data_IF_727694381560
#
_entry.id   IF_727694381560
#
_cell.length_a   1.000
_cell.length_b   1.000
_cell.length_c   1.000
_cell.angle_alpha   90.00
_cell.angle_beta   90.00
_cell.angle_gamma   90.00
#
_symmetry.space_group_name_H-M   'P 1'
#
loop_
_entity.id
_entity.type
_entity.pdbx_description
1 polymer ?
#
# COMPACT_ATOMS: atom_id res chain seq x y z
N UNK A 1 -4.04 -12.48 10.35
CA UNK A 1 -4.65 -11.60 10.28
C UNK A 1 -4.59 -9.89 9.85
N UNK A 2 -3.89 -8.88 10.09
CA UNK A 2 -3.44 -7.65 9.50
C UNK A 2 -3.81 -7.95 7.94
N UNK A 3 -3.73 -8.39 6.75
CA UNK A 3 -3.05 -8.79 5.76
C UNK A 3 -4.50 -8.89 5.20
N UNK A 4 -5.53 -9.71 6.02
CA UNK A 4 -7.47 -9.86 5.48
C UNK A 4 -8.05 -9.00 5.98
N UNK A 5 -7.57 -7.73 7.37
CA UNK A 5 -8.35 -6.77 7.41
C UNK A 5 -8.20 -6.10 6.64
N UNK A 6 -6.86 -5.38 6.15
CA UNK A 6 -6.70 -4.41 5.29
C UNK A 6 -7.05 -5.05 3.61
N UNK A 7 -7.34 -5.91 3.10
CA UNK A 7 -8.23 -6.20 2.23
C UNK A 7 -9.68 -6.00 2.16
N UNK A 8 -9.91 -6.39 3.31
CA UNK A 8 -11.94 -6.46 3.89
C UNK A 8 -12.08 -4.94 4.02
N UNK A 9 -11.32 -4.27 4.35
CA UNK A 9 -11.21 -2.39 4.90
C UNK A 9 -11.46 -1.99 3.28
N UNK A 10 -10.11 -2.45 2.44
CA UNK A 10 -10.34 -1.55 1.03
C UNK A 10 -11.63 -2.03 0.16
N UNK A 11 -12.11 -3.65 -0.13
CA UNK A 11 -13.68 -3.91 -0.76
C UNK A 11 -14.63 -2.74 0.13
N UNK A 12 -14.83 -2.51 1.55
CA UNK A 12 -15.48 -1.61 2.45
C UNK A 12 -15.36 -0.28 1.82
N UNK A 13 -14.37 0.09 1.50
CA UNK A 13 -13.78 1.63 1.17
C UNK A 13 -14.48 1.73 0.05
N UNK A 14 -14.54 0.89 -1.00
CA UNK A 14 -14.86 0.79 -2.25
C UNK A 14 -16.50 1.51 -2.54
N UNK A 15 -16.88 0.21 -1.90
CA UNK A 15 -18.52 0.34 -1.55
C UNK A 15 -19.20 1.86 -1.28
N UNK A 16 -18.46 2.76 -0.42
CA UNK A 16 -18.75 3.76 -0.23
C UNK A 16 -19.56 4.93 -1.21
N UNK A 17 -20.43 6.02 -0.85
CA UNK A 17 -20.90 7.06 -1.94
C UNK A 17 -18.96 7.91 -2.17
N UNK A 18 -18.77 8.61 -2.97
CA UNK A 18 -17.67 9.11 -3.58
C UNK A 18 -17.20 10.20 -2.32
N UNK A 19 -18.04 10.85 -2.02
CA UNK A 19 -17.96 11.96 -1.16
C UNK A 19 -16.98 11.27 0.69
N UNK A 20 -17.55 10.07 0.79
CA UNK A 20 -17.30 9.43 1.87
C UNK A 20 -16.31 8.39 0.98
N UNK A 21 -15.90 7.75 0.14
CA UNK A 21 -15.15 6.96 -0.47
C UNK A 21 -13.57 7.74 -0.44
N UNK A 22 -13.50 9.42 -0.92
CA UNK A 22 -12.31 9.82 -0.86
C UNK A 22 -12.01 9.94 0.69
N UNK A 23 -12.17 10.27 1.39
CA UNK A 23 -11.90 10.32 2.98
C UNK A 23 -11.66 9.24 2.86
N UNK A 24 -12.17 7.92 3.07
CA UNK A 24 -11.76 6.63 3.25
C UNK A 24 -10.22 6.48 2.66
N UNK A 25 -9.98 6.62 1.16
CA UNK A 25 -8.83 5.84 0.73
C UNK A 25 -7.49 6.94 1.01
N UNK A 26 -7.61 8.64 1.34
CA UNK A 26 -6.57 8.86 1.75
C UNK A 26 -6.31 8.40 2.95
N UNK A 27 -6.87 8.24 4.21
CA UNK A 27 -6.53 7.03 5.26
C UNK A 27 -5.68 6.09 4.65
N UNK A 28 -6.03 4.96 3.88
CA UNK A 28 -5.20 4.00 3.40
C UNK A 28 -4.02 4.11 2.41
N UNK A 29 -3.58 5.23 2.29
CA UNK A 29 -2.33 5.68 1.65
C UNK A 29 -1.03 5.37 2.62
N UNK A 30 0.01 4.57 2.06
CA UNK A 30 0.95 3.90 3.17
C UNK A 30 2.28 4.03 1.81
N UNK A 31 3.06 5.19 2.49
CA UNK A 31 4.23 4.87 1.76
C UNK A 31 5.26 5.04 1.93
N UNK A 32 5.57 3.71 2.82
CA UNK A 32 6.94 3.08 3.25
C UNK A 32 7.47 2.19 2.47
N UNK A 33 8.89 2.78 3.04
CA UNK A 33 10.24 1.90 2.51
C UNK A 33 10.32 1.55 3.39
N UNK A 34 11.06 0.25 3.27
CA UNK A 34 12.20 -0.54 4.28
C UNK A 34 13.28 -1.10 3.66
N UNK A 35 14.87 -1.31 4.57
CA UNK A 35 15.98 -1.84 4.02
C UNK A 35 15.87 -3.37 4.55
N UNK A 36 16.30 -4.30 4.34
CA UNK A 36 16.91 -5.63 5.49
C UNK A 36 18.57 -4.92 5.53
N UNK A 37 18.49 -5.35 6.75
CA UNK A 37 19.89 -5.04 7.07
C UNK A 37 20.73 -6.44 7.49
N UNK A 38 21.63 -6.97 6.74
CA UNK A 38 22.31 -8.15 7.44
C UNK A 38 23.81 -8.06 7.12
N UNK A 39 24.55 -8.62 8.53
CA UNK A 39 25.86 -7.89 8.97
C UNK A 39 26.39 -6.68 8.95
N UNK A 40 25.57 -6.01 9.51
CA UNK A 40 25.74 -4.39 9.73
C UNK A 40 25.67 -3.83 7.95
N UNK A 41 25.79 -4.33 7.22
CA UNK A 41 25.36 -3.75 5.83
C UNK A 41 23.89 -3.96 5.80
N UNK A 42 23.36 -2.64 5.00
CA UNK A 42 21.77 -2.07 4.57
C UNK A 42 22.02 -2.79 3.09
N UNK A 43 20.96 -3.49 2.86
CA UNK A 43 20.48 -4.05 1.50
C UNK A 43 19.66 -3.19 0.39
N UNK A 44 18.86 -3.67 -0.40
CA UNK A 44 18.19 -2.85 -1.21
C UNK A 44 17.18 -1.97 -0.29
N UNK A 45 16.45 -0.73 -0.68
CA UNK A 45 15.74 0.20 -0.68
C UNK A 45 14.49 -0.93 -1.14
N UNK A 46 13.63 -1.41 -0.04
CA UNK A 46 12.37 -2.03 -1.10
C UNK A 46 10.77 -0.90 -0.62
N UNK A 47 10.49 -0.56 -1.64
CA UNK A 47 8.93 0.27 -1.46
C UNK A 47 7.64 -1.07 -1.27
N UNK A 48 6.97 -0.54 0.05
CA UNK A 48 5.76 -1.84 0.51
C UNK A 48 4.79 -1.63 -0.23
N UNK A 49 4.24 -0.27 -1.12
CA UNK A 49 3.26 -0.04 -1.85
C UNK A 49 4.17 0.17 -3.05
N UNK A 50 3.76 -0.49 -4.17
CA UNK A 50 4.01 -0.36 -5.80
C UNK A 50 3.38 0.77 -6.33
N UNK A 51 4.03 1.91 -6.71
CA UNK A 51 3.22 3.19 -7.26
C UNK A 51 2.18 2.74 -8.38
N UNK A 52 1.05 2.70 -8.80
CA UNK A 52 0.83 2.02 -10.45
C UNK A 52 1.18 2.61 -11.50
N UNK A 53 2.15 3.64 -11.42
CA UNK A 53 3.24 3.69 -12.32
C UNK A 53 3.80 3.17 -12.99
N UNK A 54 4.44 1.87 -11.43
CA UNK A 54 5.52 0.90 -12.26
C UNK A 54 4.24 -0.36 -12.94
N UNK A 55 2.95 -0.19 -12.40
CA UNK A 55 2.65 -1.71 -12.55
C UNK A 55 1.83 -1.25 -14.39
N UNK A 56 1.65 -0.17 -15.13
CA UNK A 56 1.21 -0.08 -16.56
C UNK A 56 2.58 -0.09 -17.55
N UNK A 57 3.84 -0.38 -16.72
CA UNK A 57 4.71 -0.61 -18.14
C UNK A 57 5.31 -2.12 -17.86
N UNK A 58 4.43 -2.78 -17.18
CA UNK A 58 4.91 -3.98 -17.02
C UNK A 58 3.98 -5.18 -17.60
N UNK A 59 2.84 -4.66 -18.59
CA UNK A 59 1.89 -5.66 -19.56
C UNK A 59 2.11 -5.38 -20.94
#
# INVERSE_FOLDING_TARGET
FNKYSQITAGAVCKSLKETQRLAAEKRGLTALRYQVWENGKGGEQVRLTTPLSELLHKR
#
